data_IF_320599620427
#
_entry.id   IF_320599620427
#
_cell.length_a   1.000
_cell.length_b   1.000
_cell.length_c   1.000
_cell.angle_alpha   90.00
_cell.angle_beta   90.00
_cell.angle_gamma   90.00
#
_symmetry.space_group_name_H-M   'P 1'
#
loop_
_entity.id
_entity.type
_entity.pdbx_description
1 polymer ?
#
# COMPACT_ATOMS: atom_id res chain seq x y z
N UNK A 1 2.20 -2.76 12.36
CA UNK A 1 1.29 -2.08 11.82
C UNK A 1 0.07 -3.21 11.30
N UNK A 2 -1.48 -2.88 11.57
CA UNK A 2 -2.54 -3.59 11.53
C UNK A 2 -2.71 -3.51 9.58
N UNK A 3 -3.25 -5.02 9.54
CA UNK A 3 -3.46 -5.21 8.02
C UNK A 3 -4.80 -4.05 7.43
N UNK A 4 -5.40 -4.38 8.24
CA UNK A 4 -7.00 -3.12 8.15
C UNK A 4 -6.62 -1.55 8.41
N UNK A 5 -5.31 -1.28 8.55
CA UNK A 5 -5.26 0.07 8.04
C UNK A 5 -4.80 0.47 6.99
N UNK A 6 -4.05 -0.36 6.31
CA UNK A 6 -3.73 -0.04 4.84
C UNK A 6 -5.22 -0.07 3.71
N UNK A 7 -6.13 -1.52 4.20
CA UNK A 7 -7.31 -1.50 4.32
C UNK A 7 -8.13 -0.26 3.53
N UNK A 8 -8.38 0.69 5.16
CA UNK A 8 -8.85 1.16 5.06
C UNK A 8 -8.06 2.41 4.28
N UNK A 9 -7.09 3.25 4.11
CA UNK A 9 -6.21 3.89 3.08
C UNK A 9 -6.62 3.33 1.67
N UNK A 10 -6.88 2.05 1.59
CA UNK A 10 -7.33 1.98 -0.13
C UNK A 10 -8.50 2.28 -0.36
N UNK A 11 -9.47 2.27 0.58
CA UNK A 11 -11.15 2.51 0.24
C UNK A 11 -10.92 4.03 0.47
N UNK A 12 -10.52 5.10 1.34
CA UNK A 12 -10.40 6.00 1.28
C UNK A 12 -9.66 6.97 0.24
N UNK A 13 -9.03 6.30 -0.26
CA UNK A 13 -8.20 6.81 -1.93
C UNK A 13 -8.99 6.05 -3.01
N UNK A 14 -9.99 5.42 -3.23
CA UNK A 14 -10.40 4.80 -4.28
C UNK A 14 -9.45 3.91 -4.88
N UNK A 15 -8.88 3.23 -4.13
CA UNK A 15 -7.89 2.41 -4.77
C UNK A 15 -8.43 1.15 -4.90
N UNK A 16 -7.79 -0.06 -5.69
CA UNK A 16 -8.06 -1.16 -6.20
C UNK A 16 -7.73 -2.65 -5.83
N UNK A 17 -6.02 -2.17 -5.90
CA UNK A 17 -4.90 -3.48 -5.03
C UNK A 17 -4.19 -2.75 -4.07
N UNK A 18 -3.79 -3.83 -3.29
CA UNK A 18 -2.27 -3.22 -2.58
C UNK A 18 -1.75 -4.42 -2.91
N UNK A 19 0.28 -3.66 -2.97
CA UNK A 19 0.90 -4.89 -3.33
C UNK A 19 2.13 -4.53 -2.23
N UNK A 20 2.66 -5.33 -1.29
CA UNK A 20 3.54 -5.86 -0.06
C UNK A 20 4.78 -6.64 -0.86
N UNK A 21 5.69 -5.82 -0.36
CA UNK A 21 7.14 -6.61 -1.39
C UNK A 21 8.09 -6.04 -0.17
N UNK A 22 8.84 -6.61 0.22
CA UNK A 22 10.26 -6.28 1.01
C UNK A 22 11.38 -5.30 -0.18
N UNK A 23 11.68 -4.70 0.65
CA UNK A 23 12.36 -3.58 0.18
C UNK A 23 11.85 -2.15 -0.84
N UNK A 24 10.39 -2.46 -0.94
CA UNK A 24 9.73 -1.74 -1.11
C UNK A 24 8.50 -0.68 -0.12
N UNK A 25 7.93 0.64 -0.56
CA UNK A 25 6.86 0.93 0.75
C UNK A 25 5.92 0.33 0.13
N UNK A 26 4.51 0.06 0.72
CA UNK A 26 3.27 -0.67 0.02
C UNK A 26 3.22 0.14 -1.05
N UNK A 27 2.60 -0.27 -2.43
CA UNK A 27 2.27 0.28 -3.00
C UNK A 27 0.13 0.31 -3.19
N UNK A 28 0.22 1.26 -3.40
CA UNK A 28 -1.60 1.50 -3.67
C UNK A 28 -2.02 1.46 -5.29
N UNK A 29 -2.65 0.83 -5.56
CA UNK A 29 -3.23 1.03 -7.29
C UNK A 29 -4.28 1.81 -7.21
N UNK A 30 -4.51 2.64 -7.70
CA UNK A 30 -6.04 3.99 -7.72
C UNK A 30 -5.70 4.31 -9.64
N UNK A 31 -7.01 3.81 -10.02
CA UNK A 31 -7.46 4.06 -11.09
C UNK A 31 -6.32 4.01 -12.49
N UNK A 32 -5.91 1.89 -12.44
CA UNK A 32 -4.62 1.58 -12.54
C UNK A 32 -3.58 2.09 -12.51
N UNK A 33 -3.42 2.91 -11.99
CA UNK A 33 -1.65 3.24 -12.01
C UNK A 33 -1.47 3.17 -10.61
N UNK A 34 -0.30 2.49 -10.39
CA UNK A 34 0.52 2.27 -9.36
C UNK A 34 1.07 3.51 -8.21
N UNK A 35 0.77 3.41 -6.88
CA UNK A 35 1.56 4.58 -6.29
C UNK A 35 1.88 4.38 -4.84
N UNK A 36 3.57 5.06 -4.30
CA UNK A 36 3.58 4.27 -3.14
C UNK A 36 2.95 5.01 -2.23
N UNK A 37 2.67 4.49 -1.12
CA UNK A 37 2.11 5.10 0.54
C UNK A 37 3.67 5.90 1.14
N UNK A 38 3.26 6.75 1.34
CA UNK A 38 4.32 7.73 2.13
C UNK A 38 4.14 6.72 3.70
N UNK A 39 5.15 5.84 3.66
CA UNK A 39 5.98 4.77 4.63
C UNK A 39 7.33 4.25 4.14
N UNK A 40 7.98 4.27 5.06
CA UNK A 40 9.27 3.51 5.07
C UNK A 40 9.32 1.74 3.84
N UNK A 41 10.31 1.75 3.38
CA UNK A 41 10.32 0.19 2.58
C UNK A 41 10.15 -0.78 3.99
N UNK A 42 9.21 -1.77 3.09
CA UNK A 42 9.32 -2.96 4.06
C UNK A 42 10.13 -3.72 4.70
N UNK A 43 11.07 -4.15 6.13
CA UNK A 43 11.84 -4.74 5.64
C UNK A 43 11.92 -6.53 5.95
N UNK A 44 12.71 -7.51 5.77
CA UNK A 44 12.66 -8.60 6.07
C UNK A 44 11.97 -8.82 7.49
N UNK A 45 11.55 -10.15 7.70
CA UNK A 45 10.87 -10.26 8.58
C UNK A 45 11.96 -11.62 9.68
#
# INVERSE_FOLDING_TARGET
MEIFSFLNVMVEKGGSDLFFSVGAPVNLKIEGVTHPLKMPALLPG
#
